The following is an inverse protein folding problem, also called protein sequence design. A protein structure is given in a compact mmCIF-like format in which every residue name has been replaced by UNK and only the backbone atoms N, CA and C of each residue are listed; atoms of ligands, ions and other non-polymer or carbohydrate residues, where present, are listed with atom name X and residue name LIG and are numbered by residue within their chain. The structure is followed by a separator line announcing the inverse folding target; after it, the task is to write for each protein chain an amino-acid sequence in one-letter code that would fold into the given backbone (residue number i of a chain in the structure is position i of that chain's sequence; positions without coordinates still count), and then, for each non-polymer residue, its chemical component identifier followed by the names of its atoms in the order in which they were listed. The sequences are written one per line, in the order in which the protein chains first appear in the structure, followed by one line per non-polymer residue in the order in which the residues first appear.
data_IF_183545023270
#
_entry.id   IF_183545023270
#
_cell.length_a   1.000
_cell.length_b   1.000
_cell.length_c   1.000
_cell.angle_alpha   90.00
_cell.angle_beta   90.00
_cell.angle_gamma   90.00
#
_symmetry.space_group_name_H-M   'P 1'
#
loop_
_entity.id
_entity.type
_entity.pdbx_description
1 polymer ?
#
# COMPACT_ATOMS: atom_id res chain seq x y z
N UNK A 1 -15.36 -12.98 -10.05
CA UNK A 1 -13.68 -13.36 -9.46
C UNK A 1 -13.04 -12.13 -8.32
N UNK A 2 -12.54 -13.19 -7.61
CA UNK A 2 -11.99 -12.20 -6.56
C UNK A 2 -10.80 -11.05 -6.57
N UNK A 3 -11.39 -9.90 -6.94
CA UNK A 3 -9.94 -8.99 -6.72
C UNK A 3 -9.35 -9.01 -5.79
N UNK A 4 -8.09 -9.65 -5.89
CA UNK A 4 -7.47 -10.06 -4.60
C UNK A 4 -6.25 -8.94 -4.32
N UNK A 5 -6.68 -7.59 -3.89
CA UNK A 5 -6.20 -6.64 -4.13
C UNK A 5 -5.43 -6.55 -2.71
N UNK A 6 -4.11 -6.57 -2.46
CA UNK A 6 -3.55 -6.03 -0.99
C UNK A 6 -3.08 -4.98 -0.68
N UNK A 7 -3.00 -4.12 -0.01
CA UNK A 7 -2.45 -2.71 0.54
C UNK A 7 -1.60 -3.03 1.79
N UNK A 8 -0.19 -2.64 1.77
CA UNK A 8 -0.12 -2.35 2.83
C UNK A 8 1.10 -0.96 2.77
N UNK A 9 1.15 -0.84 4.65
CA UNK A 9 0.97 1.12 4.24
C UNK A 9 1.96 0.85 5.80
N UNK A 10 2.92 1.65 5.36
CA UNK A 10 4.25 2.16 7.24
C UNK A 10 4.66 3.33 6.12
N UNK A 11 4.03 4.47 7.73
CA UNK A 11 4.76 5.90 7.91
C UNK A 11 3.41 6.79 8.49
N UNK A 12 3.53 7.50 8.54
CA UNK A 12 2.09 8.51 8.96
C UNK A 12 0.99 8.61 8.00
N UNK A 13 0.06 9.97 8.14
CA UNK A 13 -0.68 10.17 8.19
C UNK A 13 -1.41 10.07 6.62
N UNK A 14 -0.07 10.92 6.00
CA UNK A 14 -0.38 11.03 4.79
C UNK A 14 -0.32 9.96 3.69
N UNK A 15 0.66 8.85 4.34
CA UNK A 15 0.50 7.59 3.34
C UNK A 15 -0.68 6.95 3.79
N UNK A 16 -1.20 6.73 4.89
CA UNK A 16 -2.32 6.66 5.37
C UNK A 16 -3.90 7.21 4.13
N UNK A 17 -3.78 8.79 4.13
CA UNK A 17 -4.22 8.93 3.27
C UNK A 17 -4.34 8.76 1.73
N UNK A 18 -2.94 8.67 1.43
CA UNK A 18 -3.10 8.21 -0.08
C UNK A 18 -2.96 6.81 -0.52
N UNK A 19 -3.25 5.89 0.50
CA UNK A 19 -3.77 4.58 0.44
C UNK A 19 -4.88 3.99 0.10
N UNK A 20 -5.59 4.90 0.53
CA UNK A 20 -6.99 5.39 1.13
C UNK A 20 -7.83 5.86 -0.72
N UNK A 21 -6.75 6.71 -1.42
CA UNK A 21 -7.04 7.20 -2.51
C UNK A 21 -6.91 6.08 -3.56
N UNK A 22 -5.42 5.31 -3.06
CA UNK A 22 -5.26 4.20 -3.88
C UNK A 22 -6.47 3.32 -4.39
N UNK A 23 -6.98 2.72 -3.04
CA UNK A 23 -8.16 1.92 -3.34
C UNK A 23 -9.03 1.80 -3.71
N UNK A 24 -9.59 3.32 -3.67
CA UNK A 24 -10.59 4.14 -4.47
C UNK A 24 -10.62 3.99 -5.76
N UNK A 25 -9.00 4.35 -6.17
CA UNK A 25 -8.88 4.29 -7.74
C UNK A 25 -8.64 2.87 -7.95
N UNK A 26 -8.07 1.56 -7.75
CA UNK A 26 -8.06 0.53 -8.19
C UNK A 26 -8.99 -0.49 -8.36
N UNK A 27 -10.24 -0.05 -7.40
CA UNK A 27 -11.76 -0.32 -7.93
C UNK A 27 -11.85 0.06 -9.12
N UNK A 28 -11.54 1.04 -10.01
CA UNK A 28 -11.69 1.14 -11.30
C UNK A 28 -10.84 0.94 -12.48
N UNK A 29 -9.89 -0.21 -12.00
CA UNK A 29 -8.89 -1.07 -13.04
C UNK A 29 -8.84 -2.11 -13.09
N UNK A 30 -9.08 -3.15 -14.26
CA UNK A 30 -9.41 -4.54 -13.79
C UNK A 30 -8.07 -5.39 -13.17
N UNK A 31 -7.33 -4.73 -12.24
CA UNK A 31 -5.88 -5.31 -11.77
C UNK A 31 -6.50 -6.62 -10.82
N UNK A 32 -6.07 -7.77 -10.88
CA UNK A 32 -5.95 -8.90 -10.51
C UNK A 32 -4.94 -9.31 -9.77
N UNK A 33 -4.99 -9.90 -8.14
CA UNK A 33 -3.93 -10.34 -8.03
C UNK A 33 -2.52 -9.81 -7.82
N UNK A 34 -2.42 -8.19 -6.97
CA UNK A 34 -1.90 -7.95 -7.01
C UNK A 34 -1.75 -6.99 -5.20
N UNK A 35 -0.13 -6.98 -5.22
CA UNK A 35 0.07 -5.75 -3.91
C UNK A 35 0.83 -4.54 -3.59
N UNK A 36 0.19 -3.70 -3.05
CA UNK A 36 0.72 -2.63 -3.10
C UNK A 36 1.22 -1.99 -1.74
N UNK A 37 2.90 -1.83 -1.62
CA UNK A 37 3.07 -1.08 -0.16
C UNK A 37 3.71 0.33 -0.98
N UNK A 38 2.71 1.18 0.31
CA UNK A 38 3.17 2.61 0.62
C UNK A 38 3.73 2.69 1.80
N UNK A 39 5.25 3.49 1.53
CA UNK A 39 5.88 3.23 2.94
C UNK A 39 6.55 4.74 2.44
N UNK A 40 7.03 5.40 3.78
CA UNK A 40 7.69 6.05 4.01
C UNK A 40 9.01 6.09 4.50
N UNK A 41 9.89 6.87 3.09
CA UNK A 41 11.06 7.35 3.31
C UNK A 41 12.32 7.64 4.30
N UNK A 42 11.44 8.16 4.94
CA UNK A 42 12.51 9.19 6.20
C UNK A 42 12.47 8.42 7.23
N UNK A 43 11.91 7.67 7.41
CA UNK A 43 12.12 6.75 8.84
C UNK A 43 12.84 5.67 8.71
N UNK A 44 13.73 5.01 9.18
CA UNK A 44 14.48 3.66 9.34
C UNK A 44 13.30 2.49 9.57
N UNK A 45 12.47 3.05 10.67
CA UNK A 45 11.38 2.16 11.27
C UNK A 45 10.53 2.03 9.81
N UNK A 46 9.71 2.26 8.93
CA UNK A 46 9.20 2.39 8.30
C UNK A 46 10.29 1.17 7.12
N UNK A 47 11.08 2.14 6.50
CA UNK A 47 12.11 1.09 5.63
C UNK A 47 11.97 -0.18 6.22
N UNK A 48 12.64 -0.78 8.09
CA UNK A 48 12.41 -1.82 8.14
C UNK A 48 11.43 -2.77 8.13
N UNK A 49 9.60 -2.28 7.86
CA UNK A 49 8.69 -2.98 8.66
C UNK A 49 8.55 -3.06 6.75
N UNK A 50 8.88 -2.69 5.77
CA UNK A 50 9.06 -2.53 4.32
C UNK A 50 9.91 -3.91 3.90
N UNK A 51 10.85 -3.80 4.45
CA UNK A 51 11.67 -5.35 4.45
C UNK A 51 10.72 -7.02 4.97
N UNK A 52 10.79 -6.50 5.92
CA UNK A 52 10.01 -7.58 6.73
C UNK A 52 8.67 -7.97 6.33
N UNK A 53 8.00 -7.31 5.26
CA UNK A 53 6.55 -7.52 4.65
C UNK A 53 6.65 -8.78 3.18
N UNK A 54 7.69 -8.65 2.47
CA UNK A 54 7.86 -10.37 1.71
C UNK A 54 9.38 -10.76 1.92
#
# INVERSE_FOLDING_TARGET
MSNNLNFITFGCKLNAFETQVMKEKAEGYFLTNHSFINSCAVTNEAVKKVKKSY
#
